data_IF_182187050466
#
_entry.id   IF_182187050466
#
_cell.length_a   1.000
_cell.length_b   1.000
_cell.length_c   1.000
_cell.angle_alpha   90.00
_cell.angle_beta   90.00
_cell.angle_gamma   90.00
#
_symmetry.space_group_name_H-M   'P 1'
#
loop_
_entity.id
_entity.type
_entity.pdbx_description
1 polymer ?
#
# COMPACT_ATOMS: atom_id res chain seq x y z
N UNK A 1 -11.57 0.36 -2.99
CA UNK A 1 -13.11 -0.56 -2.65
C UNK A 1 -13.03 -0.87 -1.23
N UNK A 2 -12.11 -0.97 -0.51
CA UNK A 2 -12.27 -1.60 0.70
C UNK A 2 -12.61 -0.51 1.75
N UNK A 3 -12.95 0.69 1.34
CA UNK A 3 -13.37 2.01 2.07
C UNK A 3 -15.10 1.91 1.87
N UNK A 4 -15.45 1.83 0.93
CA UNK A 4 -16.72 1.37 0.19
C UNK A 4 -17.70 0.15 1.06
N UNK A 5 -16.66 -0.65 0.60
CA UNK A 5 -17.05 -2.13 1.60
C UNK A 5 -17.18 -1.95 2.66
N UNK A 6 -16.20 -1.67 3.20
CA UNK A 6 -16.26 -0.77 5.15
C UNK A 6 -17.81 -0.09 5.48
N UNK A 7 -18.06 0.71 4.77
CA UNK A 7 -19.12 1.77 4.99
C UNK A 7 -20.39 1.04 5.13
N UNK A 8 -20.64 -0.10 3.60
CA UNK A 8 -21.44 -0.50 3.71
C UNK A 8 -21.87 -1.70 4.95
N UNK A 9 -20.63 -2.33 5.52
CA UNK A 9 -20.75 -3.31 6.86
C UNK A 9 -20.87 -3.02 8.01
N UNK A 10 -20.16 -2.13 8.32
CA UNK A 10 -20.37 -0.98 9.51
C UNK A 10 -20.90 0.10 9.60
N UNK A 11 -21.81 0.37 8.62
CA UNK A 11 -22.63 1.69 8.33
C UNK A 11 -21.37 2.90 8.01
N UNK A 12 -21.91 4.14 7.60
CA UNK A 12 -21.63 5.30 7.49
C UNK A 12 -20.93 6.31 8.91
N UNK A 13 -21.25 6.16 10.13
CA UNK A 13 -20.69 6.69 11.13
C UNK A 13 -19.48 6.00 11.82
N UNK A 14 -19.63 4.94 12.10
CA UNK A 14 -18.46 4.13 12.89
C UNK A 14 -17.13 3.68 11.40
N UNK A 15 -17.89 3.50 10.32
CA UNK A 15 -17.01 3.41 8.99
C UNK A 15 -15.77 5.33 8.69
N UNK A 16 -16.54 6.45 8.93
CA UNK A 16 -15.84 7.18 8.96
C UNK A 16 -14.79 7.34 9.92
N UNK A 17 -15.06 6.93 10.94
CA UNK A 17 -14.60 6.96 12.72
C UNK A 17 -13.30 6.04 12.39
N UNK A 18 -13.42 4.75 12.13
CA UNK A 18 -12.23 4.42 11.85
C UNK A 18 -11.17 4.96 11.02
N UNK A 19 -11.69 4.97 9.82
CA UNK A 19 -10.75 5.77 8.52
C UNK A 19 -10.23 7.10 9.14
N UNK A 20 -11.05 7.96 9.67
CA UNK A 20 -9.74 9.05 9.86
C UNK A 20 -9.08 9.23 11.17
N UNK A 21 -9.54 8.13 12.10
CA UNK A 21 -8.26 7.46 13.28
C UNK A 21 -7.49 6.95 12.58
N UNK A 22 -7.50 5.70 11.73
CA UNK A 22 -6.72 5.44 10.82
C UNK A 22 -5.32 6.41 9.72
N UNK A 23 -6.49 7.47 9.83
CA UNK A 23 -5.26 8.46 9.16
C UNK A 23 -4.61 9.57 9.98
N UNK A 24 -5.09 9.25 11.15
CA UNK A 24 -4.15 10.29 12.00
C UNK A 24 -2.86 9.22 12.41
N UNK A 25 -3.45 8.48 12.46
CA UNK A 25 -2.34 7.35 13.17
C UNK A 25 -1.06 7.33 12.38
N UNK A 26 -1.50 6.93 10.71
CA UNK A 26 -0.57 6.98 9.81
C UNK A 26 0.40 8.46 9.61
N UNK A 27 -0.58 9.61 9.64
CA UNK A 27 0.29 11.11 9.48
C UNK A 27 1.06 10.96 10.64
N UNK A 28 0.94 11.03 11.70
CA UNK A 28 1.56 10.66 12.93
C UNK A 28 2.84 9.99 12.97
N UNK A 29 2.67 8.66 11.95
CA UNK A 29 3.74 7.64 12.12
C UNK A 29 4.87 7.91 11.05
N UNK A 30 4.11 9.09 10.04
CA UNK A 30 4.56 9.32 8.84
C UNK A 30 5.79 10.38 8.96
N UNK A 31 5.16 11.45 10.07
CA UNK A 31 5.72 12.75 9.69
C UNK A 31 7.09 12.26 11.37
N UNK A 32 6.92 11.41 12.36
CA UNK A 32 8.09 10.93 13.20
C UNK A 32 9.02 10.31 12.46
N UNK A 33 8.45 9.40 11.42
CA UNK A 33 10.05 8.71 10.39
C UNK A 33 10.54 9.61 9.89
N UNK A 34 9.66 10.91 9.34
CA UNK A 34 10.32 11.50 8.27
C UNK A 34 11.80 12.32 9.02
N UNK A 35 11.11 13.05 10.25
CA UNK A 35 11.96 14.13 11.46
C UNK A 35 13.37 13.30 11.58
N UNK A 36 12.75 11.76 11.83
CA UNK A 36 14.29 10.85 12.43
C UNK A 36 15.00 10.81 11.30
N UNK A 37 14.76 10.70 9.68
CA UNK A 37 15.58 9.82 8.61
C UNK A 37 16.00 11.73 8.60
N UNK A 38 15.48 12.49 8.67
CA UNK A 38 16.29 14.32 8.56
C UNK A 38 17.70 14.07 8.96
N UNK A 39 17.33 13.48 10.64
CA UNK A 39 18.35 13.40 11.42
C UNK A 39 19.48 12.77 11.43
N UNK A 40 19.27 11.45 10.60
CA UNK A 40 20.21 10.44 10.34
C UNK A 40 19.95 10.38 9.05
N UNK A 41 20.77 11.09 8.44
CA UNK A 41 21.02 11.07 6.87
C UNK A 41 21.49 9.51 6.27
N UNK A 42 22.38 9.01 7.16
CA UNK A 42 22.69 7.72 6.61
C UNK A 42 21.91 6.23 6.58
N UNK A 43 20.45 6.31 6.90
CA UNK A 43 18.96 5.61 6.58
C UNK A 43 18.98 6.28 5.19
N UNK A 44 18.64 5.17 4.21
CA UNK A 44 18.51 5.04 2.86
C UNK A 44 17.82 4.17 1.96
N UNK A 45 17.43 3.47 3.33
CA UNK A 45 16.26 2.22 3.03
C UNK A 45 15.26 1.88 4.73
N UNK A 46 14.06 1.39 4.34
CA UNK A 46 13.38 1.18 5.64
C UNK A 46 13.99 0.06 6.50
N UNK A 47 14.88 -1.18 5.67
CA UNK A 47 15.64 -2.32 6.87
C UNK A 47 16.47 -1.14 7.85
N UNK A 48 17.49 -0.51 7.48
CA UNK A 48 18.28 0.64 7.40
C UNK A 48 17.71 1.28 8.90
N UNK A 49 16.00 1.82 8.77
CA UNK A 49 15.67 2.50 9.83
C UNK A 49 15.21 1.66 11.11
N UNK A 50 14.45 0.41 10.55
CA UNK A 50 14.65 -0.55 11.16
C UNK A 50 16.07 -1.18 12.58
N UNK A 51 16.98 -1.52 11.93
CA UNK A 51 17.89 -1.47 12.18
C UNK A 51 18.71 -0.44 13.27
N UNK A 52 18.44 0.90 13.14
CA UNK A 52 19.09 1.72 14.06
C UNK A 52 17.64 2.47 14.77
N UNK A 53 16.90 2.20 14.60
CA UNK A 53 15.39 2.28 15.54
C UNK A 53 15.57 1.25 17.00
N UNK A 54 15.99 0.03 16.79
CA UNK A 54 16.16 -1.27 17.48
C UNK A 54 17.39 -0.72 17.81
N UNK A 55 18.07 -0.50 18.15
CA UNK A 55 19.83 -0.49 18.51
C UNK A 55 20.51 -1.28 17.83
N UNK A 56 20.69 -0.74 16.44
CA UNK A 56 21.65 -1.71 15.94
C UNK A 56 21.89 -3.00 15.95
N UNK A 57 20.43 -3.81 16.17
CA UNK A 57 20.18 -5.39 16.16
C UNK A 57 19.89 -6.16 14.32
N UNK A 58 20.92 -6.74 14.66
CA UNK A 58 20.69 -7.04 12.81
C UNK A 58 19.40 -8.07 12.97
N UNK A 59 19.05 -9.18 14.08
CA UNK A 59 17.65 -9.28 14.10
C UNK A 59 16.84 -7.96 13.87
N UNK A 60 16.76 -7.42 14.08
CA UNK A 60 15.93 -6.40 13.57
C UNK A 60 15.92 -6.00 12.52
N UNK A 61 17.06 -5.78 11.60
CA UNK A 61 17.32 -5.41 10.11
C UNK A 61 16.30 -6.38 9.55
N UNK A 62 16.67 -7.61 9.69
CA UNK A 62 16.31 -8.75 8.71
C UNK A 62 14.26 -8.87 8.93
N UNK A 63 13.99 -8.53 10.45
CA UNK A 63 12.66 -8.87 10.73
C UNK A 63 11.89 -7.95 9.81
N UNK A 64 12.68 -6.21 9.99
CA UNK A 64 12.15 -5.27 9.14
C UNK A 64 11.85 -5.48 7.93
N UNK A 65 13.11 -6.48 7.41
CA UNK A 65 13.11 -6.43 5.72
C UNK A 65 12.43 -7.61 5.33
N UNK A 66 11.78 -8.23 6.33
CA UNK A 66 10.43 -9.75 6.03
C UNK A 66 9.00 -9.27 6.32
N UNK A 67 8.81 -7.99 7.31
CA UNK A 67 7.55 -7.25 7.25
C UNK A 67 7.46 -6.44 6.51
N UNK A 68 8.38 -5.53 5.40
CA UNK A 68 8.18 -5.29 4.58
C UNK A 68 7.99 -5.83 3.23
N UNK A 69 8.75 -7.26 3.14
CA UNK A 69 7.81 -7.67 1.82
C UNK A 69 7.10 -8.68 2.25
N UNK A 70 6.60 -9.08 2.65
CA UNK A 70 4.96 -9.56 3.79
C UNK A 70 3.95 -8.59 3.02
N UNK A 71 4.09 -7.00 3.48
CA UNK A 71 3.36 -6.22 3.51
C UNK A 71 3.40 -5.94 1.84
N UNK A 72 4.42 -5.62 1.27
CA UNK A 72 4.16 -5.55 -0.46
C UNK A 72 3.23 -6.97 -0.82
N UNK A 73 3.80 -7.94 -0.29
CA UNK A 73 2.78 -8.81 -1.30
C UNK A 73 1.22 -8.77 -0.83
N UNK A 74 0.82 -8.16 0.66
CA UNK A 74 -0.05 -8.65 0.53
C UNK A 74 -1.06 -7.36 0.16
N UNK A 75 -0.01 -6.03 -0.22
CA UNK A 75 -1.02 -5.48 -0.94
C UNK A 75 -1.06 -5.47 -2.58
N UNK A 76 0.09 -6.05 -3.16
CA UNK A 76 0.05 -6.58 -4.40
C UNK A 76 -1.39 -7.28 -4.51
N UNK A 77 -1.46 -8.16 -3.94
CA UNK A 77 -2.44 -9.30 -3.70
C UNK A 77 -3.86 -8.50 -3.57
N UNK A 78 -4.18 -7.91 -2.53
CA UNK A 78 -5.14 -6.64 -2.73
C UNK A 78 -5.49 -6.14 -3.53
N UNK A 79 -4.58 -5.43 -4.30
CA UNK A 79 -4.94 -5.02 -5.49
C UNK A 79 -5.17 -5.50 -6.72
N UNK A 80 -4.91 -6.66 -6.64
CA UNK A 80 -5.47 -7.70 -7.75
C UNK A 80 -6.80 -8.44 -7.96
N UNK A 81 -7.03 -8.33 -6.56
CA UNK A 81 -8.92 -8.93 -5.88
C UNK A 81 -9.54 -8.22 -6.23
N UNK A 82 -9.12 -6.61 -5.72
CA UNK A 82 -10.18 -5.55 -6.33
C UNK A 82 -9.91 -4.94 -7.33
N UNK A 83 -8.81 -5.20 -8.59
CA UNK A 83 -9.23 -5.13 -9.98
C UNK A 83 -10.18 -6.36 -10.48
N UNK A 84 -10.31 -7.29 -10.26
CA UNK A 84 -10.98 -8.55 -11.04
C UNK A 84 -12.18 -8.31 -10.15
N UNK A 85 -12.53 -8.03 -8.99
CA UNK A 85 -13.44 -7.96 -8.69
C UNK A 85 -14.30 -6.19 -9.35
N UNK A 86 -13.87 -5.26 -9.54
CA UNK A 86 -14.14 -4.14 -10.60
C UNK A 86 -14.44 -4.71 -12.07
N UNK A 87 -13.86 -5.42 -12.39
CA UNK A 87 -13.68 -5.91 -13.89
C UNK A 87 -14.91 -6.69 -14.32
N UNK A 88 -15.33 -7.55 -12.93
CA UNK A 88 -16.24 -8.93 -13.29
C UNK A 88 -17.33 -8.15 -13.18
N UNK A 89 -17.84 -7.32 -11.83
CA UNK A 89 -18.79 -6.28 -12.29
C UNK A 89 -19.21 -5.59 -13.26
N UNK A 90 -18.22 -4.56 -13.64
CA UNK A 90 -18.18 -3.82 -14.91
C UNK A 90 -18.57 -4.40 -16.64
N UNK A 91 -18.44 -6.11 -16.50
CA UNK A 91 -18.15 -7.06 -17.70
C UNK A 91 -19.54 -7.67 -17.04
N UNK A 92 -20.53 -7.76 -16.53
CA UNK A 92 -21.69 -8.51 -15.71
C UNK A 92 -21.00 -10.49 -16.29
N UNK A 93 -20.03 -10.59 -15.41
CA UNK A 93 -19.82 -11.88 -15.06
C UNK A 93 -19.36 -12.74 -15.95
N UNK A 94 -18.81 -11.70 -17.47
CA UNK A 94 -18.37 -12.44 -19.08
C UNK A 94 -17.60 -13.91 -18.69
N UNK A 95 -16.79 -13.26 -17.84
CA UNK A 95 -15.69 -14.28 -17.61
C UNK A 95 -15.19 -14.77 -16.31
N UNK A 96 -14.51 -15.96 -15.92
CA UNK A 96 -14.20 -16.07 -14.74
C UNK A 96 -13.19 -15.10 -13.94
N UNK A 97 -13.56 -15.13 -12.71
CA UNK A 97 -12.64 -13.84 -11.83
C UNK A 97 -11.12 -14.14 -11.74
N UNK A 98 -10.73 -15.55 -12.29
CA UNK A 98 -9.27 -15.67 -12.34
C UNK A 98 -8.84 -14.93 -13.48
N UNK A 99 -9.31 -15.00 -15.04
CA UNK A 99 -8.79 -14.22 -16.13
C UNK A 99 -8.98 -12.92 -15.62
N UNK A 100 -9.59 -12.27 -14.94
CA UNK A 100 -9.91 -10.75 -14.54
C UNK A 100 -8.20 -10.57 -13.72
N UNK A 101 -8.42 -11.50 -12.70
CA UNK A 101 -7.01 -11.60 -11.93
C UNK A 101 -5.77 -10.91 -12.62
N UNK A 102 -5.55 -11.93 -13.66
CA UNK A 102 -4.37 -12.00 -14.25
C UNK A 102 -4.41 -10.76 -15.44
N UNK A 103 -5.82 -10.19 -16.04
CA UNK A 103 -5.59 -9.15 -16.96
C UNK A 103 -5.61 -7.84 -15.57
N UNK A 104 -5.61 -7.76 -14.41
CA UNK A 104 -5.14 -7.04 -13.63
C UNK A 104 -3.65 -6.98 -13.32
N UNK A 105 -2.96 -8.43 -13.23
CA UNK A 105 -1.82 -8.38 -12.99
C UNK A 105 -0.81 -7.93 -13.68
N UNK A 106 -1.47 -8.26 -15.80
CA UNK A 106 -0.52 -7.72 -16.27
C UNK A 106 -0.91 -6.10 -16.77
N UNK A 107 -1.66 -5.59 -15.88
CA UNK A 107 -1.69 -4.11 -15.96
C UNK A 107 -1.22 -3.31 -14.42
N UNK A 108 -0.84 -4.06 -13.43
CA UNK A 108 -0.08 -3.39 -12.71
C UNK A 108 2.01 -4.17 -12.94
N UNK A 109 1.55 -4.86 -13.85
CA UNK A 109 3.40 -5.13 -13.95
C UNK A 109 4.10 -3.99 -14.65
N UNK A 110 2.40 -3.59 -16.10
CA UNK A 110 3.21 -2.68 -16.93
C UNK A 110 3.10 -1.15 -16.00
N UNK A 111 2.03 -0.79 -15.49
CA UNK A 111 2.22 0.62 -14.53
C UNK A 111 3.50 0.27 -13.64
N UNK A 112 3.96 -0.73 -13.44
CA UNK A 112 5.46 -0.85 -12.16
C UNK A 112 6.62 -0.98 -12.96
N UNK A 113 6.69 -0.87 -14.22
CA UNK A 113 8.01 -0.40 -15.05
C UNK A 113 8.17 0.74 -14.58
N UNK A 114 7.91 2.20 -14.35
CA UNK A 114 8.31 3.24 -14.23
C UNK A 114 9.16 2.93 -13.12
N UNK A 115 10.39 2.81 -12.93
CA UNK A 115 11.24 2.45 -11.63
C UNK A 115 11.65 3.23 -10.74
N UNK A 116 11.53 4.78 -11.54
CA UNK A 116 12.11 6.28 -10.55
C UNK A 116 10.68 6.74 -9.68
N UNK A 117 10.78 7.42 -8.60
CA UNK A 117 9.70 7.80 -7.78
C UNK A 117 9.55 8.93 -8.00
N UNK A 118 10.05 9.54 -9.00
CA UNK A 118 9.20 10.70 -9.44
C UNK A 118 8.30 10.82 -10.50
N UNK A 119 8.58 9.74 -11.45
CA UNK A 119 7.02 9.36 -12.38
C UNK A 119 6.04 8.43 -11.80
N UNK A 120 6.44 7.63 -10.34
CA UNK A 120 5.35 7.28 -9.59
C UNK A 120 4.23 8.90 -9.09
N UNK A 121 4.98 9.71 -8.83
CA UNK A 121 4.59 10.59 -8.07
C UNK A 121 3.95 11.37 -9.10
N UNK A 122 4.29 11.56 -10.19
CA UNK A 122 3.36 11.89 -11.51
C UNK A 122 2.35 11.37 -11.40
N UNK A 123 2.18 10.21 -11.93
CA UNK A 123 0.95 9.12 -12.25
C UNK A 123 -0.16 9.28 -10.73
N UNK A 124 0.75 9.17 -9.83
CA UNK A 124 -0.42 9.76 -8.38
C UNK A 124 -1.15 10.78 -8.14
N UNK A 125 -0.95 12.27 -9.03
CA UNK A 125 -1.53 13.15 -9.14
C UNK A 125 -2.73 12.92 -10.40
N UNK A 126 -2.80 12.01 -11.32
CA UNK A 126 -3.37 12.01 -11.73
C UNK A 126 -4.49 11.08 -11.54
N UNK A 127 -4.28 10.19 -10.64
CA UNK A 127 -5.18 8.96 -9.41
C UNK A 127 -5.88 9.87 -8.70
N UNK A 128 -5.62 10.97 -8.17
CA UNK A 128 -5.83 11.53 -7.21
C UNK A 128 -7.16 12.63 -8.00
N UNK A 129 -7.21 12.81 -8.96
CA UNK A 129 -8.71 13.99 -9.63
C UNK A 129 -9.82 12.89 -9.90
#
# INVERSE_FOLDING_TARGET
>A
MAQTWSLSVLGWVPGIITMVGAGILFWITSITMHKYIMKHPQIRDICDFGYYAFGCRRLAYEFTGFMLLTNNILLIGFHILTAAKILNTLSDHSQCTVVFSVIGMLMGIVMSIPRTLRHISFMSMFSGE
#
